data_IF_876611345905
#
_entry.id   IF_876611345905
#
_cell.length_a   1.000
_cell.length_b   1.000
_cell.length_c   1.000
_cell.angle_alpha   90.00
_cell.angle_beta   90.00
_cell.angle_gamma   90.00
#
_symmetry.space_group_name_H-M   'P 1'
#
loop_
_entity.id
_entity.type
_entity.pdbx_description
1 polymer ?
#
# COMPACT_ATOMS: atom_id res chain seq x y z
N UNK A 1 16.01 -27.12 4.28
CA UNK A 1 16.04 -26.25 3.29
C UNK A 1 16.83 -25.01 3.59
N UNK A 2 17.25 -23.73 2.96
CA UNK A 2 17.70 -22.65 2.91
C UNK A 2 17.16 -21.64 2.43
N UNK A 3 16.92 -20.12 3.30
CA UNK A 3 16.28 -19.24 2.42
C UNK A 3 17.26 -18.01 2.69
N UNK A 4 17.25 -16.99 1.29
CA UNK A 4 18.18 -16.16 1.35
C UNK A 4 17.46 -14.65 1.70
N UNK A 5 17.91 -13.75 2.81
CA UNK A 5 16.69 -12.60 3.38
C UNK A 5 16.43 -11.79 2.08
N UNK A 6 17.34 -11.54 1.28
CA UNK A 6 16.83 -9.92 -0.14
C UNK A 6 16.51 -11.55 -1.20
N UNK A 7 16.36 -12.21 -1.41
CA UNK A 7 15.48 -13.29 -2.42
C UNK A 7 14.20 -12.43 -2.68
N UNK A 8 14.01 -12.48 -4.07
CA UNK A 8 12.68 -12.03 -4.41
C UNK A 8 11.77 -12.99 -4.64
N UNK A 9 11.85 -14.11 -4.49
CA UNK A 9 11.16 -15.13 -4.34
C UNK A 9 10.86 -15.54 -3.08
N UNK A 10 10.94 -14.75 -2.18
CA UNK A 10 10.28 -14.89 -0.64
C UNK A 10 9.80 -13.40 -0.09
N UNK A 11 8.42 -13.13 -0.12
CA UNK A 11 7.43 -12.43 0.26
C UNK A 11 7.37 -11.85 1.41
N UNK A 12 7.15 -12.64 2.58
CA UNK A 12 7.15 -12.54 3.95
C UNK A 12 7.87 -13.13 4.67
N UNK A 13 8.29 -13.55 6.29
CA UNK A 13 8.81 -13.89 6.89
C UNK A 13 7.98 -13.83 8.37
N UNK A 14 6.69 -15.08 8.75
CA UNK A 14 6.53 -14.28 10.09
C UNK A 14 6.41 -15.29 11.17
N UNK A 15 6.71 -15.21 12.56
CA UNK A 15 6.79 -15.32 13.33
C UNK A 15 5.40 -16.87 13.99
N UNK A 16 5.31 -18.01 13.61
CA UNK A 16 4.12 -18.74 14.00
C UNK A 16 4.15 -19.14 15.45
N UNK A 17 5.45 -19.71 15.60
CA UNK A 17 5.13 -20.42 17.58
C UNK A 17 6.79 -19.96 17.74
N UNK A 18 6.70 -19.94 18.79
CA UNK A 18 8.47 -19.85 19.50
C UNK A 18 8.25 -21.12 20.46
N UNK A 19 9.81 -21.30 20.87
CA UNK A 19 10.50 -22.82 21.53
C UNK A 19 11.15 -22.50 22.06
N UNK A 20 11.85 -23.13 23.06
CA UNK A 20 12.93 -23.22 24.27
C UNK A 20 13.98 -23.76 23.46
N UNK A 21 14.75 -23.58 22.97
CA UNK A 21 15.65 -24.42 22.46
C UNK A 21 17.60 -24.35 23.55
N UNK A 22 18.28 -24.89 23.35
CA UNK A 22 19.60 -24.61 24.17
C UNK A 22 20.87 -24.49 23.18
N UNK A 23 21.03 -24.44 21.79
CA UNK A 23 21.51 -24.88 20.63
C UNK A 23 21.05 -24.09 19.49
N UNK A 24 22.14 -23.24 18.79
CA UNK A 24 22.08 -22.33 17.62
C UNK A 24 21.40 -23.34 16.40
N UNK A 25 22.31 -24.33 16.65
CA UNK A 25 22.55 -25.72 15.54
C UNK A 25 21.31 -26.58 16.00
N UNK A 26 20.23 -26.32 15.42
CA UNK A 26 18.87 -27.31 15.55
C UNK A 26 19.18 -28.90 14.54
N UNK A 27 20.56 -29.43 14.29
CA UNK A 27 20.42 -30.29 13.61
C UNK A 27 19.97 -31.49 14.00
N UNK A 28 20.26 -31.68 15.54
CA UNK A 28 19.91 -32.98 16.30
C UNK A 28 18.26 -33.83 15.96
N UNK A 29 17.72 -32.28 15.50
CA UNK A 29 16.42 -32.93 15.35
C UNK A 29 16.08 -34.03 14.41
N UNK A 30 16.96 -33.89 13.70
CA UNK A 30 16.53 -34.73 12.25
C UNK A 30 16.83 -36.25 12.43
N UNK A 31 17.58 -36.15 13.73
CA UNK A 31 17.15 -37.42 14.21
C UNK A 31 16.74 -38.19 15.52
N UNK A 32 15.84 -37.26 16.06
CA UNK A 32 15.01 -37.08 17.12
C UNK A 32 13.35 -37.74 16.37
N UNK A 33 12.28 -38.36 17.35
CA UNK A 33 11.31 -38.65 16.70
C UNK A 33 10.30 -38.72 18.17
N UNK A 34 9.39 -38.53 17.70
CA UNK A 34 8.24 -39.15 18.85
C UNK A 34 8.19 -37.56 19.79
N UNK A 35 7.49 -37.94 21.05
CA UNK A 35 7.75 -36.89 21.95
C UNK A 35 9.09 -36.50 22.11
N UNK A 36 9.94 -36.34 21.98
CA UNK A 36 11.48 -35.82 22.08
C UNK A 36 11.99 -34.96 21.40
N UNK A 37 10.74 -34.78 19.58
CA UNK A 37 11.37 -34.08 18.71
C UNK A 37 10.14 -32.50 19.23
N UNK A 38 9.11 -32.82 19.64
CA UNK A 38 8.72 -31.78 20.58
C UNK A 38 9.12 -30.70 21.01
N UNK A 39 9.09 -29.73 21.24
CA UNK A 39 10.18 -28.49 21.65
C UNK A 39 8.83 -27.91 23.00
N UNK A 40 9.19 -27.34 23.78
CA UNK A 40 8.35 -26.94 24.43
C UNK A 40 8.34 -25.56 23.94
N UNK A 41 7.01 -24.97 24.27
CA UNK A 41 6.49 -23.61 23.71
C UNK A 41 6.84 -22.39 24.25
N UNK A 42 7.42 -21.22 24.49
CA UNK A 42 7.44 -20.29 24.81
C UNK A 42 5.88 -19.69 24.53
N UNK A 43 4.98 -18.94 25.42
CA UNK A 43 4.16 -17.78 25.22
C UNK A 43 5.19 -16.74 24.65
N UNK A 44 4.39 -15.95 23.55
CA UNK A 44 4.96 -14.89 22.98
C UNK A 44 3.79 -13.85 22.73
N UNK A 45 3.66 -12.60 22.13
CA UNK A 45 2.41 -11.74 21.34
C UNK A 45 2.68 -11.80 19.85
N UNK A 46 2.12 -12.55 19.13
CA UNK A 46 2.26 -12.62 17.49
C UNK A 46 1.85 -11.77 17.33
N UNK A 47 1.06 -10.89 17.23
CA UNK A 47 0.44 -9.57 16.70
C UNK A 47 1.63 -8.52 16.91
N UNK A 48 1.85 -8.26 18.20
CA UNK A 48 3.56 -7.11 18.38
C UNK A 48 4.48 -7.54 17.56
N UNK A 49 4.82 -8.43 17.11
CA UNK A 49 5.83 -9.52 16.72
C UNK A 49 5.96 -9.45 15.05
N UNK A 50 4.91 -9.71 14.81
CA UNK A 50 4.48 -10.07 13.16
C UNK A 50 4.26 -8.77 12.63
N UNK A 51 3.83 -7.58 13.66
CA UNK A 51 2.94 -6.18 12.86
C UNK A 51 4.29 -5.18 13.21
N UNK A 52 4.76 -5.18 12.08
CA UNK A 52 5.82 -3.99 11.96
C UNK A 52 4.92 -2.49 11.67
N UNK A 53 4.09 -2.35 12.69
CA UNK A 53 3.31 -0.98 12.09
C UNK A 53 4.41 -0.15 12.08
N UNK A 54 4.66 0.41 11.00
CA UNK A 54 5.57 1.54 10.79
C UNK A 54 4.53 3.05 10.77
N UNK A 55 4.70 3.75 12.32
CA UNK A 55 3.16 4.75 12.32
C UNK A 55 4.02 5.84 11.12
N UNK A 56 5.14 6.15 10.76
CA UNK A 56 5.74 6.87 9.50
C UNK A 56 5.21 6.93 8.42
N UNK A 57 5.64 5.51 8.26
CA UNK A 57 4.59 5.11 6.41
C UNK A 57 3.12 5.66 6.29
N UNK A 58 2.37 5.01 7.16
CA UNK A 58 1.10 5.42 7.54
C UNK A 58 0.82 7.27 7.34
N UNK A 59 1.53 7.76 8.35
CA UNK A 59 1.35 9.13 8.05
C UNK A 59 1.70 9.85 6.63
N UNK A 60 3.18 9.36 6.47
CA UNK A 60 3.21 9.45 5.08
C UNK A 60 2.55 9.24 3.74
N UNK A 61 1.70 8.18 3.61
CA UNK A 61 0.65 7.60 3.00
C UNK A 61 -1.00 8.86 3.40
N UNK A 62 -0.74 8.82 4.20
CA UNK A 62 -2.23 9.93 4.77
C UNK A 62 -1.50 11.86 4.00
N UNK A 63 -0.76 11.57 4.27
CA UNK A 63 -0.01 13.16 3.66
C UNK A 63 -0.04 13.10 2.56
N UNK A 64 0.12 11.75 1.21
CA UNK A 64 0.48 12.02 -0.14
C UNK A 64 -1.15 12.09 -0.29
N UNK A 65 -2.13 11.25 0.08
CA UNK A 65 -3.39 10.66 -0.31
C UNK A 65 -3.94 12.46 0.23
N UNK A 66 -3.64 13.34 0.74
CA UNK A 66 -4.13 14.33 1.70
C UNK A 66 -3.72 15.74 -0.25
N UNK A 67 -2.30 15.30 -0.27
CA UNK A 67 -1.90 16.22 -1.13
C UNK A 67 -2.45 15.66 -2.70
N UNK A 68 -2.62 14.69 -3.02
CA UNK A 68 -3.54 14.27 -4.54
C UNK A 68 -4.62 14.84 -4.89
N UNK A 69 -5.63 14.85 -3.24
CA UNK A 69 -6.77 15.10 -3.19
C UNK A 69 -6.81 16.67 -3.39
N UNK A 70 -6.41 17.28 -2.93
CA UNK A 70 -6.06 18.94 -2.96
C UNK A 70 -5.86 19.04 -4.56
N UNK A 71 -4.89 18.46 -5.27
CA UNK A 71 -4.18 18.87 -6.19
C UNK A 71 -5.15 18.14 -7.72
N UNK A 72 -6.27 17.46 -6.93
CA UNK A 72 -7.35 16.64 -7.97
C UNK A 72 -8.37 17.77 -8.25
N UNK A 73 -8.91 18.77 -6.76
CA UNK A 73 -9.94 19.89 -6.91
C UNK A 73 -9.10 21.31 -7.33
N UNK A 74 -8.00 21.18 -7.26
CA UNK A 74 -7.31 22.74 -7.93
C UNK A 74 -7.21 22.20 -9.44
N UNK A 75 -7.32 21.51 -10.42
CA UNK A 75 -6.89 20.88 -11.67
C UNK A 75 -8.86 20.84 -11.74
N UNK A 76 -9.56 20.11 -11.11
CA UNK A 76 -11.14 20.51 -11.54
C UNK A 76 -11.31 21.80 -11.09
N UNK A 77 -11.04 22.95 -10.93
CA UNK A 77 -11.55 24.08 -10.55
C UNK A 77 -11.08 24.92 -11.94
N UNK A 78 -9.76 24.84 -12.76
CA UNK A 78 -9.06 25.23 -13.37
C UNK A 78 -9.93 24.77 -14.57
N UNK A 79 -10.23 23.11 -15.13
CA UNK A 79 -11.07 22.44 -15.92
C UNK A 79 -12.36 23.28 -16.03
N UNK A 80 -13.22 23.25 -15.39
CA UNK A 80 -14.74 23.93 -14.86
C UNK A 80 -14.13 25.21 -15.38
N UNK A 81 -13.76 26.60 -14.97
CA UNK A 81 -12.92 27.30 -15.72
C UNK A 81 -12.99 27.75 -16.80
N UNK A 82 -12.38 26.93 -17.56
CA UNK A 82 -11.87 26.71 -18.98
C UNK A 82 -13.35 26.02 -19.36
N UNK A 83 -13.80 25.30 -19.49
CA UNK A 83 -15.20 24.48 -20.02
C UNK A 83 -16.02 25.85 -19.93
N UNK A 84 -16.27 26.70 -19.36
CA UNK A 84 -17.19 28.02 -19.08
C UNK A 84 -17.06 28.82 -20.07
N UNK A 85 -15.27 29.53 -20.08
CA UNK A 85 -14.99 30.09 -21.22
C UNK A 85 -15.34 29.47 -22.70
N UNK A 86 -14.96 28.20 -22.87
CA UNK A 86 -15.11 27.76 -24.27
C UNK A 86 -16.69 27.69 -24.23
N UNK A 87 -17.73 27.14 -23.50
CA UNK A 87 -19.20 27.66 -23.50
C UNK A 87 -19.75 28.86 -24.06
N UNK A 88 -18.90 29.96 -23.45
CA UNK A 88 -19.25 31.40 -23.77
C UNK A 88 -19.01 31.12 -25.58
N UNK A 89 -17.73 31.26 -25.70
CA UNK A 89 -16.92 31.44 -27.09
C UNK A 89 -17.61 30.70 -28.02
N UNK A 90 -18.66 29.39 -27.83
CA UNK A 90 -19.37 28.65 -29.07
C UNK A 90 -20.65 29.26 -28.97
N UNK A 91 -21.41 29.54 -27.88
CA UNK A 91 -22.73 30.55 -27.71
C UNK A 91 -22.47 31.61 -28.21
N UNK A 92 -21.44 32.45 -28.25
CA UNK A 92 -21.22 33.69 -29.23
C UNK A 92 -21.11 33.31 -30.58
N UNK A 93 -20.20 32.15 -30.99
CA UNK A 93 -19.90 31.47 -32.48
C UNK A 93 -21.35 31.00 -33.25
N UNK A 94 -21.76 30.70 -32.46
CA UNK A 94 -23.50 29.77 -32.44
C UNK A 94 -24.52 31.07 -33.17
N UNK A 95 -24.28 32.41 -31.99
CA UNK A 95 -24.94 33.78 -32.26
C UNK A 95 -24.71 34.07 -34.22
N UNK A 96 -23.51 34.38 -34.04
CA UNK A 96 -22.84 34.66 -35.22
C UNK A 96 -22.77 34.33 -36.72
N UNK A 97 -23.33 33.06 -36.26
CA UNK A 97 -24.15 31.89 -37.49
C UNK A 97 -25.49 31.95 -38.39
N UNK A 98 -25.76 32.10 -37.06
CA UNK A 98 -27.33 32.34 -37.11
C UNK A 98 -27.68 33.93 -37.61
N UNK A 99 -27.15 34.80 -37.39
CA UNK A 99 -27.27 36.14 -38.07
C UNK A 99 -26.87 36.14 -39.36
N UNK A 100 -25.74 35.49 -39.53
CA UNK A 100 -25.51 35.01 -40.83
C UNK A 100 -26.69 34.51 -41.85
N UNK A 101 -27.54 33.49 -41.31
CA UNK A 101 -28.26 32.93 -42.05
C UNK A 101 -29.87 33.81 -42.34
N UNK A 102 -29.91 34.87 -41.72
CA UNK A 102 -31.26 35.67 -42.12
C UNK A 102 -31.16 36.44 -43.05
N UNK A 103 -29.76 37.44 -43.28
CA UNK A 103 -30.02 38.00 -44.58
C UNK A 103 -29.81 36.95 -45.83
#
# INVERSE_FOLDING_TARGET
KSFLLHSPLVTKVEVTKRSKVRRNYLTYMRNRTGKSARLTGVEFDRDAVNTVRDPEAEKAEAEAKAAAAADAEAKAAEKAAAEAELEKKAEAALAAHDDAKSE
#
